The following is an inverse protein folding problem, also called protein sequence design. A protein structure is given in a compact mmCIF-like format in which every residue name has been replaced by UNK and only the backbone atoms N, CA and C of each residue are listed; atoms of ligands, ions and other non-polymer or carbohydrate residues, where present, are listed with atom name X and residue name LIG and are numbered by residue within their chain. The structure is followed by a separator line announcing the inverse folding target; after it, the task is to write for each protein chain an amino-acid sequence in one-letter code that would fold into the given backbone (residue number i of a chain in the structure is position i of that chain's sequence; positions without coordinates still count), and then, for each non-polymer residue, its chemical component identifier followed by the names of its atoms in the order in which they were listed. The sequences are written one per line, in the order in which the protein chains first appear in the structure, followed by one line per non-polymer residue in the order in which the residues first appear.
data_IF_852915150177
#
_entry.id   IF_852915150177
#
_cell.length_a   1.000
_cell.length_b   1.000
_cell.length_c   1.000
_cell.angle_alpha   90.00
_cell.angle_beta   90.00
_cell.angle_gamma   90.00
#
_symmetry.space_group_name_H-M   'P 1'
#
loop_
_entity.id
_entity.type
_entity.pdbx_description
1 polymer ?
#
# COMPACT_ATOMS: atom_id res chain seq x y z
N UNK A 1 12.81 -0.97 15.94
CA UNK A 1 14.37 -0.66 14.96
C UNK A 1 14.68 -0.30 14.17
N UNK A 2 15.55 0.59 14.35
CA UNK A 2 15.64 1.22 12.94
C UNK A 2 15.57 1.22 11.62
N UNK A 3 14.82 1.30 11.04
CA UNK A 3 13.86 0.93 9.89
C UNK A 3 15.03 1.82 8.99
N UNK A 4 16.23 0.73 8.77
CA UNK A 4 16.60 1.07 7.08
C UNK A 4 15.89 0.63 6.12
N UNK A 5 15.84 2.41 5.24
CA UNK A 5 14.97 1.99 4.33
C UNK A 5 15.20 0.84 3.16
N UNK A 6 16.32 0.27 3.32
CA UNK A 6 16.28 -1.01 2.54
C UNK A 6 15.87 -2.18 3.01
N UNK A 7 14.91 -1.85 3.59
CA UNK A 7 13.99 -3.41 3.97
C UNK A 7 12.84 -3.00 3.31
N UNK A 8 12.38 -2.20 2.93
CA UNK A 8 11.28 -2.81 1.63
C UNK A 8 11.39 -2.68 0.18
N UNK A 9 12.54 -2.18 -0.07
CA UNK A 9 13.26 -2.11 -1.38
C UNK A 9 13.44 -3.78 -1.37
N UNK A 10 14.53 -4.86 -0.73
CA UNK A 10 14.76 -6.38 -0.54
C UNK A 10 13.31 -7.01 -0.33
N UNK A 11 11.86 -6.68 -0.06
CA UNK A 11 10.95 -7.49 -0.25
C UNK A 11 10.48 -6.76 -1.61
N UNK A 12 10.29 -5.69 -2.52
CA UNK A 12 9.71 -5.26 -3.51
C UNK A 12 10.56 -6.46 -4.78
N UNK A 13 12.05 -6.79 -4.43
CA UNK A 13 13.27 -6.67 -5.45
C UNK A 13 12.90 -8.59 -5.27
N UNK A 14 12.18 -8.83 -4.29
CA UNK A 14 11.40 -10.40 -3.88
C UNK A 14 10.11 -10.85 -4.71
N UNK A 15 9.39 -9.84 -5.21
CA UNK A 15 7.60 -9.67 -5.94
C UNK A 15 7.05 -9.61 -4.53
N UNK A 16 7.35 -9.22 -3.18
CA UNK A 16 6.68 -9.31 -2.15
C UNK A 16 5.76 -7.97 -2.14
N UNK A 17 3.94 -8.08 -2.71
CA UNK A 17 3.05 -7.35 -2.87
C UNK A 17 2.25 -6.84 -1.63
N UNK A 18 2.23 -8.06 -0.36
CA UNK A 18 1.56 -7.64 0.21
C UNK A 18 2.23 -8.28 2.09
N UNK A 19 1.86 -7.51 2.98
CA UNK A 19 2.69 -8.34 4.30
C UNK A 19 1.61 -7.79 5.17
N UNK A 20 1.29 -9.57 5.93
CA UNK A 20 0.35 -9.39 6.85
C UNK A 20 1.30 -9.42 8.45
N UNK A 21 0.58 -8.60 9.04
CA UNK A 21 1.11 -8.60 10.48
C UNK A 21 0.35 -8.26 11.66
N UNK A 22 0.41 -8.17 13.06
CA UNK A 22 0.03 -7.84 14.06
C UNK A 22 0.20 -6.36 14.55
N UNK A 23 0.91 -5.43 14.43
CA UNK A 23 1.48 -4.54 14.11
C UNK A 23 2.39 -3.72 13.52
N UNK A 24 3.10 -2.87 12.82
CA UNK A 24 4.04 -2.49 12.26
C UNK A 24 4.62 -1.54 12.85
N UNK A 25 5.68 -0.85 12.56
CA UNK A 25 6.38 0.30 13.03
C UNK A 25 6.03 1.86 11.89
N UNK A 26 6.37 2.84 12.34
CA UNK A 26 5.14 3.79 12.14
C UNK A 26 6.26 4.26 10.60
N UNK A 27 7.33 4.39 10.88
CA UNK A 27 8.43 4.10 9.55
C UNK A 27 7.94 2.79 8.59
N UNK A 28 8.48 1.85 8.94
CA UNK A 28 8.05 1.13 7.95
C UNK A 28 7.04 0.95 7.13
N UNK A 29 5.59 1.15 8.01
CA UNK A 29 4.18 1.20 7.42
C UNK A 29 4.08 2.06 6.55
N UNK A 30 4.86 3.60 7.06
CA UNK A 30 4.70 4.49 5.78
C UNK A 30 6.01 4.40 4.35
N UNK A 31 6.91 3.50 5.43
CA UNK A 31 8.01 2.86 3.21
C UNK A 31 7.17 2.04 2.56
N UNK A 32 6.57 1.57 2.74
CA UNK A 32 5.51 0.62 2.35
C UNK A 32 4.69 1.28 1.25
N UNK A 33 3.55 1.48 1.97
CA UNK A 33 2.68 2.55 1.19
C UNK A 33 3.58 3.04 -0.10
N UNK A 34 4.85 4.13 0.02
CA UNK A 34 5.69 4.71 -0.92
C UNK A 34 5.97 3.43 -2.07
N UNK A 35 6.29 2.21 -1.70
CA UNK A 35 7.07 1.26 -2.68
C UNK A 35 5.90 0.86 -3.11
N UNK A 36 4.64 0.71 -2.99
CA UNK A 36 3.24 0.16 -3.49
C UNK A 36 3.27 -1.22 -2.74
N UNK A 37 3.75 -1.01 -1.61
CA UNK A 37 3.43 -2.48 -0.63
C UNK A 37 2.09 -2.29 0.24
N UNK A 38 1.53 -3.40 0.11
CA UNK A 38 0.20 -2.86 1.16
C UNK A 38 1.04 -3.90 2.43
N UNK A 39 0.71 -2.67 3.42
CA UNK A 39 0.31 -3.74 5.16
C UNK A 39 -0.50 -3.87 5.76
N UNK A 40 -0.80 -4.79 6.10
CA UNK A 40 -2.17 -5.03 6.46
C UNK A 40 -2.27 -5.59 8.01
N UNK A 41 -2.73 -4.88 8.98
CA UNK A 41 -2.94 -5.15 10.04
C UNK A 41 -3.74 -6.25 10.84
N UNK A 42 -3.53 -7.40 11.15
CA UNK A 42 -4.84 -8.01 11.80
C UNK A 42 -4.48 -8.56 13.08
N UNK A 43 -5.49 -9.39 14.11
CA UNK A 43 -5.39 -10.02 15.04
C UNK A 43 -4.35 -11.21 14.87
N UNK A 44 -3.50 -11.40 15.93
CA UNK A 44 -3.08 -12.39 16.11
C UNK A 44 -3.42 -13.79 15.84
N UNK A 45 -4.71 -13.89 16.31
CA UNK A 45 -6.09 -14.92 15.79
C UNK A 45 -6.18 -15.44 14.65
N UNK A 46 -6.16 -14.10 13.47
CA UNK A 46 -6.48 -14.12 12.63
C UNK A 46 -5.37 -14.35 11.74
N UNK A 47 -4.03 -14.24 11.79
CA UNK A 47 -2.97 -14.55 11.66
C UNK A 47 -2.25 -15.95 11.30
N UNK A 48 -3.17 -16.27 12.76
CA UNK A 48 -2.78 -17.66 13.01
C UNK A 48 -3.49 -18.64 12.22
N UNK A 49 -4.78 -18.30 11.87
CA UNK A 49 -5.44 -19.27 10.88
C UNK A 49 -4.87 -19.28 9.17
N UNK A 50 -4.13 -17.85 8.99
CA UNK A 50 -3.71 -17.89 7.73
C UNK A 50 -2.46 -18.38 7.89
N UNK A 51 -1.73 -18.71 8.63
CA UNK A 51 -0.45 -19.29 8.91
C UNK A 51 -1.08 -21.08 8.61
N UNK A 52 -1.66 -21.34 9.69
CA UNK A 52 -2.29 -22.62 9.58
C UNK A 52 -2.94 -23.17 8.02
N UNK A 53 -3.84 -22.29 7.31
CA UNK A 53 -3.93 -22.67 5.93
C UNK A 53 -3.13 -22.31 5.11
N UNK A 54 -1.85 -21.86 5.18
CA UNK A 54 -1.08 -21.53 4.26
C UNK A 54 0.13 -23.05 4.26
N UNK A 55 -0.14 -23.50 5.77
CA UNK A 55 1.14 -24.67 6.08
C UNK A 55 0.13 -25.73 5.41
N UNK A 56 -1.24 -25.91 5.30
CA UNK A 56 -2.02 -27.06 5.11
C UNK A 56 -1.71 -27.81 3.72
N UNK A 57 -0.75 -26.93 2.72
CA UNK A 57 -0.56 -27.34 1.41
C UNK A 57 0.07 -26.67 0.41
N UNK A 58 0.78 -27.63 -0.47
CA UNK A 58 1.70 -26.37 -1.79
C UNK A 58 1.07 -25.67 -2.43
N UNK A 59 -0.41 -25.74 -2.58
CA UNK A 59 -1.82 -24.90 -3.35
C UNK A 59 -2.39 -23.45 -2.76
N UNK A 60 -2.08 -23.21 -1.66
CA UNK A 60 -2.49 -22.42 -0.12
C UNK A 60 -2.47 -20.98 -0.68
N UNK A 61 -3.41 -20.76 -1.95
CA UNK A 61 -3.11 -20.14 -2.91
C UNK A 61 -4.11 -18.67 -1.48
N UNK A 62 -3.46 -17.66 -1.02
CA UNK A 62 -4.50 -16.66 -0.56
C UNK A 62 -3.99 -15.51 -1.03
N UNK A 63 -5.77 -14.86 -1.49
CA UNK A 63 -5.93 -13.56 -2.38
C UNK A 63 -5.91 -12.54 -1.60
N UNK A 64 -5.46 -11.62 -1.85
CA UNK A 64 -5.62 -10.18 -1.04
C UNK A 64 -6.50 -9.30 -2.45
N UNK A 65 -7.55 -9.29 -1.93
CA UNK A 65 -8.73 -8.00 -2.70
C UNK A 65 -8.33 -7.27 -1.57
N UNK A 66 -7.91 -5.72 -2.50
CA UNK A 66 -8.18 -4.14 -1.82
C UNK A 66 -8.78 -3.56 -1.53
N UNK A 67 -9.56 -3.91 -3.02
CA UNK A 67 -10.60 -2.74 -3.28
C UNK A 67 -12.08 -3.33 -2.64
N UNK A 68 -11.94 -4.72 -1.92
CA UNK A 68 -13.09 -5.26 -1.31
C UNK A 68 -12.58 -5.41 -0.16
N UNK A 69 -11.65 -5.27 0.12
CA UNK A 69 -10.77 -5.06 1.81
C UNK A 69 -11.00 -6.62 2.24
N UNK A 70 -10.90 -7.49 1.76
CA UNK A 70 -10.77 -8.94 1.80
C UNK A 70 -9.55 -9.37 1.73
N UNK A 71 -9.45 -10.71 2.86
CA UNK A 71 -8.15 -11.39 2.03
C UNK A 71 -9.19 -13.25 2.29
N UNK A 72 -8.78 -13.74 0.79
CA UNK A 72 -9.64 -15.03 0.43
C UNK A 72 -8.66 -15.84 1.06
N UNK A 73 -8.68 -16.71 2.22
CA UNK A 73 -8.13 -17.99 2.29
C UNK A 73 -8.19 -19.16 1.17
N UNK A 74 -7.47 -20.36 1.08
CA UNK A 74 -7.59 -21.97 0.17
C UNK A 74 -9.13 -22.31 0.23
N UNK A 75 -9.55 -22.16 1.67
CA UNK A 75 -10.46 -22.82 2.25
C UNK A 75 -11.73 -21.87 2.22
N UNK A 76 -12.01 -21.04 1.23
CA UNK A 76 -13.10 -20.06 1.33
C UNK A 76 -13.47 -18.94 2.39
N UNK A 77 -12.37 -19.26 3.49
CA UNK A 77 -12.51 -17.85 4.68
C UNK A 77 -11.98 -17.02 3.89
N UNK A 78 -12.99 -15.51 4.73
CA UNK A 78 -12.91 -14.40 4.30
C UNK A 78 -13.10 -13.35 5.73
N UNK A 79 -11.91 -12.91 5.88
CA UNK A 79 -11.23 -12.13 6.65
C UNK A 79 -11.19 -10.46 6.27
N UNK A 80 -11.72 -9.60 7.21
CA UNK A 80 -11.58 -8.21 6.82
C UNK A 80 -10.85 -7.45 7.19
N UNK A 81 -9.96 -6.79 6.25
CA UNK A 81 -9.45 -5.82 7.18
C UNK A 81 -9.37 -4.30 6.97
N UNK A 82 -8.83 -3.28 7.83
CA UNK A 82 -9.11 -1.62 7.43
C UNK A 82 -7.31 -1.42 6.91
N UNK A 83 -7.89 -0.35 6.60
CA UNK A 83 -6.92 0.46 5.62
C UNK A 83 -7.64 2.00 5.09
N UNK A 84 -6.78 2.98 5.72
CA UNK A 84 -7.11 4.52 5.36
C UNK A 84 -8.01 4.69 3.99
N UNK A 85 -8.78 5.40 3.60
CA UNK A 85 -9.41 5.22 1.98
C UNK A 85 -8.28 6.31 1.17
N UNK A 86 -7.21 7.21 1.61
CA UNK A 86 -6.57 7.60 1.14
C UNK A 86 -5.41 6.91 0.75
N UNK A 87 -4.72 6.18 1.78
CA UNK A 87 -3.91 5.21 0.85
C UNK A 87 -4.27 4.29 0.02
N UNK A 88 -5.54 3.70 0.66
CA UNK A 88 -5.99 2.45 -0.40
C UNK A 88 -5.92 3.46 -2.01
N UNK A 89 -6.52 4.38 -2.03
CA UNK A 89 -6.58 5.15 -3.48
C UNK A 89 -5.05 5.10 -3.63
N UNK A 90 -4.25 5.44 -2.84
CA UNK A 90 -2.78 5.32 -3.75
C UNK A 90 -2.31 3.94 -4.01
N UNK A 91 -2.50 3.32 -3.20
CA UNK A 91 -1.98 1.80 -3.81
C UNK A 91 -2.80 1.30 -4.96
N UNK A 92 -3.85 1.75 -5.27
CA UNK A 92 -5.13 1.41 -6.22
C UNK A 92 -4.37 2.13 -7.49
N UNK A 93 -4.42 2.76 -7.39
CA UNK A 93 -4.27 3.88 -8.75
C UNK A 93 -2.45 3.45 -8.86
N UNK A 94 -1.58 3.14 -8.24
CA UNK A 94 -0.19 3.62 -8.68
C UNK A 94 0.12 4.68 -8.28
N UNK A 95 -0.42 5.34 -7.40
CA UNK A 95 0.31 6.71 -7.47
C UNK A 95 1.43 6.69 -6.50
N UNK A 96 2.16 6.71 -7.10
CA UNK A 96 3.52 7.28 -6.07
C UNK A 96 3.41 8.88 -5.60
N UNK A 97 3.78 9.94 -4.85
CA UNK A 97 4.00 10.82 -4.47
C UNK A 97 3.81 11.66 -5.72
N UNK A 98 4.79 11.11 -7.24
CA UNK A 98 4.57 12.08 -8.55
C UNK A 98 3.34 12.24 -9.17
N UNK A 99 2.77 10.38 -9.02
CA UNK A 99 1.15 10.89 -9.24
C UNK A 99 0.07 12.09 -8.74
N UNK A 100 -0.07 11.87 -7.65
CA UNK A 100 -0.71 12.95 -7.28
C UNK A 100 -0.34 14.87 -7.15
N UNK A 101 1.09 14.53 -7.46
CA UNK A 101 1.53 15.47 -8.27
C UNK A 101 1.19 16.26 -9.25
N UNK A 102 0.96 15.14 -10.36
CA UNK A 102 0.63 14.81 -11.41
C UNK A 102 -0.80 15.49 -11.80
N UNK A 103 -1.91 14.64 -11.07
CA UNK A 103 -3.24 15.12 -10.78
C UNK A 103 -3.58 16.66 -10.22
N UNK A 104 -2.23 17.49 -9.66
CA UNK A 104 -2.48 19.10 -9.52
C UNK A 104 -2.31 19.74 -10.92
N UNK A 105 -1.26 18.97 -11.73
CA UNK A 105 -1.11 19.62 -12.93
C UNK A 105 -2.11 20.58 -13.74
N UNK A 106 -3.27 20.51 -13.59
CA UNK A 106 -4.21 21.84 -13.98
C UNK A 106 -4.18 22.63 -12.88
N UNK A 107 -4.04 22.68 -11.41
CA UNK A 107 -3.78 23.52 -10.75
C UNK A 107 -2.18 24.29 -10.87
N UNK A 108 -1.64 23.67 -11.02
CA UNK A 108 0.04 24.47 -11.37
C UNK A 108 -0.26 25.00 -13.14
N UNK A 109 -0.64 24.42 -13.78
CA UNK A 109 -0.79 25.19 -15.01
C UNK A 109 -1.95 26.51 -15.06
N UNK A 110 -2.65 26.72 -14.26
CA UNK A 110 -3.60 27.53 -13.39
C UNK A 110 -2.55 28.39 -13.01
N UNK A 111 -1.85 28.08 -12.07
CA UNK A 111 -1.11 29.18 -11.71
C UNK A 111 -0.26 29.99 -12.20
N UNK A 112 0.30 28.94 -12.98
CA UNK A 112 1.81 29.44 -14.06
C UNK A 112 0.43 30.61 -14.99
N UNK A 113 0.21 30.04 -15.30
CA UNK A 113 -1.03 31.19 -16.20
C UNK A 113 -1.03 32.57 -15.94
N UNK A 114 -1.61 32.81 -14.37
CA UNK A 114 -2.08 33.95 -13.38
C UNK A 114 -0.46 34.29 -12.87
N UNK A 115 0.79 33.55 -12.94
CA UNK A 115 1.68 33.85 -12.59
C UNK A 115 2.45 35.07 -14.04
N UNK A 116 2.40 34.32 -14.71
CA UNK A 116 2.97 34.71 -16.18
C UNK A 116 2.03 36.51 -16.63
N UNK A 117 0.68 36.32 -16.39
CA UNK A 117 0.09 37.21 -16.53
C UNK A 117 0.34 38.74 -15.65
N UNK A 118 0.60 38.06 -14.36
CA UNK A 118 1.03 39.21 -13.15
C UNK A 118 2.39 39.64 -13.24
N UNK A 119 3.45 39.10 -13.33
CA UNK A 119 4.59 39.26 -14.01
C UNK A 119 5.26 39.19 -15.17
N UNK A 120 5.23 40.34 -15.97
CA UNK A 120 5.45 39.92 -17.88
C UNK A 120 6.47 40.22 -17.54
N UNK A 121 7.44 40.37 -16.65
CA UNK A 121 9.36 41.11 -17.43
C UNK A 121 9.98 39.14 -16.25
N UNK A 122 9.42 38.36 -16.12
CA UNK A 122 10.44 37.44 -15.78
C UNK A 122 10.59 36.14 -16.91
#
# INVERSE_FOLDING_TARGET
GSSREHAPWALLDFGIRCVIAPSFADIFYNNCFKNGILPVTLPQAEIDKLIDDASRGANATITVDLAAQEIRGPDGGVIHFDIDPFRKCCLMEGLDDIGLTLEKGAAIDDFEARSRAARPWA
#
